data_IF_371540495270
#
_entry.id   IF_371540495270
#
_cell.length_a   1.000
_cell.length_b   1.000
_cell.length_c   1.000
_cell.angle_alpha   90.00
_cell.angle_beta   90.00
_cell.angle_gamma   90.00
#
_symmetry.space_group_name_H-M   'P 1'
#
loop_
_entity.id
_entity.type
_entity.pdbx_description
1 polymer ?
#
# COMPACT_ATOMS: atom_id res chain seq x y z
N UNK A 1 -16.73 23.34 2.99
CA UNK A 1 -15.48 21.90 2.69
C UNK A 1 -15.09 21.94 1.47
N UNK A 2 -14.23 22.99 0.83
CA UNK A 2 -13.87 22.82 -0.77
C UNK A 2 -12.90 21.33 -0.51
N UNK A 3 -12.69 21.40 -1.86
CA UNK A 3 -11.56 19.94 -2.25
C UNK A 3 -10.48 21.06 -1.77
N UNK A 4 -10.21 21.75 -2.25
CA UNK A 4 -8.69 22.88 -1.50
C UNK A 4 -8.64 22.61 0.06
N UNK A 5 -9.75 22.65 0.85
CA UNK A 5 -9.52 22.76 2.15
C UNK A 5 -8.96 21.09 2.36
N UNK A 6 -9.03 19.87 1.70
CA UNK A 6 -8.59 19.11 2.11
C UNK A 6 -6.98 18.62 1.69
N UNK A 7 -6.78 19.09 0.77
CA UNK A 7 -5.11 19.30 -0.10
C UNK A 7 -4.26 20.11 1.19
N UNK A 8 -4.88 21.14 1.61
CA UNK A 8 -4.22 21.68 1.95
C UNK A 8 -3.80 21.17 4.18
N UNK A 9 -5.06 20.51 4.46
CA UNK A 9 -4.98 19.49 5.82
C UNK A 9 -4.16 18.30 5.52
N UNK A 10 -3.82 17.77 4.15
CA UNK A 10 -2.77 16.81 4.01
C UNK A 10 -1.65 17.17 4.25
N UNK A 11 -1.30 18.55 3.40
CA UNK A 11 0.35 18.86 3.46
C UNK A 11 0.56 19.21 4.82
N UNK A 12 -0.87 19.87 5.59
CA UNK A 12 0.08 20.16 7.22
C UNK A 12 0.31 19.43 8.01
N UNK A 13 -0.34 17.57 7.42
CA UNK A 13 -0.44 16.91 8.23
C UNK A 13 1.46 15.95 8.37
N UNK A 14 1.84 16.12 6.48
CA UNK A 14 3.57 15.45 6.60
C UNK A 14 4.19 16.47 6.95
N UNK A 15 4.10 17.65 6.73
CA UNK A 15 4.80 18.96 7.18
C UNK A 15 5.94 18.25 8.48
N UNK A 16 5.91 18.09 9.39
CA UNK A 16 6.89 17.32 10.63
C UNK A 16 8.02 16.47 9.98
N UNK A 17 7.37 16.01 9.68
CA UNK A 17 8.09 14.75 8.69
C UNK A 17 8.67 15.13 7.53
N UNK A 18 8.72 15.62 6.44
CA UNK A 18 9.04 16.25 5.38
C UNK A 18 10.17 17.34 5.85
N UNK A 19 10.03 18.38 7.34
CA UNK A 19 10.59 19.21 7.71
C UNK A 19 12.00 18.43 8.21
N UNK A 20 11.96 17.11 8.75
CA UNK A 20 12.83 16.37 9.45
C UNK A 20 13.69 16.02 8.52
N UNK A 21 12.99 15.09 7.60
CA UNK A 21 13.83 14.82 5.81
C UNK A 21 14.61 15.90 5.47
N UNK A 22 14.04 17.25 5.24
CA UNK A 22 15.14 18.29 4.70
C UNK A 22 15.75 18.46 5.51
N UNK A 23 15.96 18.54 6.88
CA UNK A 23 16.82 19.01 8.22
C UNK A 23 18.32 17.96 7.90
N UNK A 24 18.11 16.86 7.78
CA UNK A 24 19.03 15.75 7.37
C UNK A 24 19.84 15.99 5.72
N UNK A 25 19.14 17.09 4.76
CA UNK A 25 19.21 16.94 3.35
C UNK A 25 19.19 15.55 3.09
N UNK A 26 18.08 15.16 3.08
CA UNK A 26 17.67 13.82 2.54
C UNK A 26 16.82 14.43 0.74
N UNK A 27 17.27 13.58 0.12
CA UNK A 27 16.49 13.64 -1.04
C UNK A 27 15.59 13.07 -1.63
N UNK A 28 14.64 13.15 -2.36
CA UNK A 28 13.05 13.13 -2.27
C UNK A 28 13.78 12.00 -3.29
N UNK A 29 14.70 11.10 -3.52
CA UNK A 29 14.72 9.86 -4.40
C UNK A 29 15.01 9.05 -3.21
N UNK A 30 15.74 9.25 -2.73
CA UNK A 30 16.04 8.46 -1.47
C UNK A 30 15.22 8.33 -0.24
N UNK A 31 14.12 9.24 -0.08
CA UNK A 31 12.71 8.49 0.47
C UNK A 31 11.91 7.58 -0.14
N UNK A 32 11.61 7.79 -1.76
CA UNK A 32 11.04 6.71 -2.47
C UNK A 32 12.11 5.70 -2.56
N UNK A 33 13.20 5.51 -2.25
CA UNK A 33 13.92 3.85 -2.05
C UNK A 33 13.62 3.46 -0.63
N UNK A 34 13.34 4.41 0.04
CA UNK A 34 13.12 4.19 1.33
C UNK A 34 12.31 3.35 1.65
N UNK A 35 10.86 3.78 1.03
CA UNK A 35 9.24 3.87 1.27
C UNK A 35 9.46 2.64 0.20
N UNK A 36 10.20 2.20 -0.74
CA UNK A 36 9.94 0.73 -1.20
C UNK A 36 10.67 0.18 -0.53
N UNK A 37 11.48 -0.39 0.50
CA UNK A 37 13.01 -0.97 1.22
C UNK A 37 11.48 -1.03 2.21
N UNK A 38 10.96 -0.15 3.19
CA UNK A 38 9.89 -0.51 3.82
C UNK A 38 8.59 -1.24 3.49
N UNK A 39 8.14 -1.28 2.23
CA UNK A 39 7.01 -2.35 1.58
C UNK A 39 7.58 -3.71 1.19
N UNK A 40 9.37 -3.70 0.68
CA UNK A 40 9.16 -5.33 1.22
C UNK A 40 9.66 -5.43 1.82
N UNK A 41 10.41 -4.84 3.47
CA UNK A 41 9.92 -5.72 4.60
C UNK A 41 8.41 -5.81 5.02
N UNK A 42 7.75 -4.75 4.88
CA UNK A 42 5.93 -5.71 4.77
C UNK A 42 5.90 -6.89 4.30
N UNK A 43 6.03 -6.99 3.05
CA UNK A 43 6.11 -8.21 2.32
C UNK A 43 6.50 -9.64 3.00
N UNK A 44 8.01 -9.36 3.65
CA UNK A 44 8.37 -10.16 4.06
C UNK A 44 7.94 -10.39 5.63
N UNK A 45 6.95 -9.14 6.27
CA UNK A 45 6.21 -9.73 7.36
C UNK A 45 4.86 -10.73 7.50
N UNK A 46 4.07 -9.88 6.23
CA UNK A 46 3.28 -11.03 5.74
C UNK A 46 3.10 -12.12 5.47
N UNK A 47 4.63 -12.34 4.59
CA UNK A 47 4.90 -14.03 4.74
C UNK A 47 5.15 -14.94 5.54
N UNK A 48 5.50 -14.09 7.19
CA UNK A 48 5.38 -15.10 8.12
C UNK A 48 4.08 -15.75 8.09
N UNK A 49 2.94 -15.34 7.97
CA UNK A 49 1.33 -15.96 8.25
C UNK A 49 1.14 -16.03 9.88
N UNK A 50 2.14 -14.99 10.81
CA UNK A 50 1.82 -15.06 12.05
C UNK A 50 0.78 -13.76 12.46
N UNK A 51 0.60 -13.32 13.30
CA UNK A 51 -0.42 -12.43 14.19
C UNK A 51 0.59 -11.28 13.96
N UNK A 52 1.67 -11.25 14.33
CA UNK A 52 2.35 -10.17 14.25
C UNK A 52 3.37 -9.76 13.41
N UNK A 53 2.88 -10.76 12.28
CA UNK A 53 3.53 -10.44 11.03
C UNK A 53 2.37 -10.08 10.29
N UNK A 54 0.94 -9.95 10.52
CA UNK A 54 0.21 -9.31 9.91
C UNK A 54 0.37 -8.35 10.60
N UNK A 55 -0.22 -7.98 11.86
CA UNK A 55 0.00 -6.62 12.08
C UNK A 55 1.18 -5.39 11.52
N UNK A 56 2.17 -6.21 12.00
CA UNK A 56 3.46 -5.68 11.69
C UNK A 56 4.01 -5.16 10.29
N UNK A 57 3.20 -5.91 9.13
CA UNK A 57 2.60 -5.86 7.62
C UNK A 57 2.03 -4.66 7.43
N UNK A 58 0.94 -4.72 8.46
CA UNK A 58 -0.17 -3.68 7.66
C UNK A 58 0.46 -2.41 8.29
N UNK A 59 1.19 -2.15 9.78
CA UNK A 59 2.47 -1.03 10.25
C UNK A 59 2.95 -0.59 9.29
N UNK A 60 4.14 -1.24 8.62
CA UNK A 60 5.10 -1.38 7.56
C UNK A 60 4.41 -0.58 5.99
N UNK A 61 2.91 -1.03 5.83
CA UNK A 61 2.73 -0.51 4.79
C UNK A 61 2.00 0.42 4.06
N UNK A 62 1.60 0.82 5.82
CA UNK A 62 1.03 2.64 5.86
C UNK A 62 2.07 3.02 6.49
N UNK A 63 3.28 2.88 6.83
CA UNK A 63 4.64 3.79 6.94
C UNK A 63 5.07 3.90 5.37
N UNK A 64 5.28 3.08 4.66
CA UNK A 64 5.57 3.09 2.94
C UNK A 64 4.75 3.84 2.66
N UNK A 65 3.33 3.98 2.44
CA UNK A 65 2.59 4.53 2.00
C UNK A 65 2.68 6.65 2.65
N UNK A 66 2.97 6.87 3.40
CA UNK A 66 3.25 7.96 4.32
C UNK A 66 4.78 8.81 3.82
N UNK A 67 5.58 7.44 3.63
CA UNK A 67 7.07 7.93 3.07
C UNK A 67 7.08 8.55 1.24
N UNK A 68 6.34 7.65 1.00
CA UNK A 68 5.46 8.03 -0.84
C UNK A 68 4.72 9.41 -0.82
N UNK A 69 4.03 10.06 0.38
CA UNK A 69 3.51 10.95 0.49
C UNK A 69 4.54 12.05 0.56
N UNK A 70 5.13 11.87 1.05
CA UNK A 70 6.70 12.97 1.91
C UNK A 70 7.46 12.89 0.64
N UNK A 71 8.03 12.11 0.03
CA UNK A 71 8.94 12.15 -1.09
C UNK A 71 8.70 13.33 -2.08
N UNK A 72 7.16 13.51 -2.21
CA UNK A 72 6.44 14.07 -3.34
C UNK A 72 6.20 15.43 -3.22
N UNK A 73 6.08 16.05 -1.45
CA UNK A 73 6.36 16.94 -0.71
C UNK A 73 7.30 17.67 -0.62
N UNK A 74 8.70 16.62 -0.37
CA UNK A 74 10.01 17.17 -0.12
C UNK A 74 10.29 17.87 -1.68
N UNK A 75 10.25 17.22 -2.61
CA UNK A 75 10.63 17.45 -4.16
C UNK A 75 9.75 19.38 -4.65
N UNK A 76 8.60 19.07 -4.15
CA UNK A 76 7.71 20.57 -4.15
C UNK A 76 8.84 21.47 -3.41
N UNK A 77 8.87 21.38 -2.43
CA UNK A 77 9.54 22.53 -1.49
C UNK A 77 10.95 22.51 -1.55
N UNK A 78 11.77 21.47 -1.81
CA UNK A 78 13.47 21.95 -2.44
C UNK A 78 13.67 22.34 -3.89
N UNK A 79 12.66 22.67 -4.77
CA UNK A 79 12.26 22.53 -6.09
C UNK A 79 13.29 21.92 -6.64
N UNK A 80 13.30 20.11 -6.58
CA UNK A 80 14.27 19.33 -6.90
C UNK A 80 13.37 18.70 -7.57
N UNK A 81 11.51 18.61 -8.09
CA UNK A 81 10.80 17.95 -9.19
C UNK A 81 11.33 17.86 -10.12
N UNK A 82 10.95 16.77 -10.97
CA UNK A 82 11.66 16.24 -11.84
C UNK A 82 11.07 14.91 -12.70
N UNK A 83 10.93 15.11 -14.18
CA UNK A 83 10.61 13.72 -14.72
C UNK A 83 11.33 12.47 -14.59
N UNK A 84 12.44 12.76 -14.03
CA UNK A 84 13.20 11.30 -13.77
C UNK A 84 13.09 11.07 -12.01
N UNK A 85 12.69 11.77 -11.69
CA UNK A 85 12.22 11.34 -9.85
C UNK A 85 10.96 10.73 -10.38
N UNK A 86 9.91 11.60 -10.90
CA UNK A 86 8.47 11.10 -11.37
C UNK A 86 8.54 9.72 -11.75
N UNK A 87 9.39 9.54 -12.57
CA UNK A 87 9.73 8.08 -13.29
C UNK A 87 10.51 6.92 -12.31
N UNK A 88 11.19 7.28 -11.67
CA UNK A 88 11.72 6.74 -10.63
C UNK A 88 10.84 6.22 -9.26
N UNK A 89 9.75 7.04 -8.60
CA UNK A 89 9.06 6.44 -7.69
C UNK A 89 7.84 5.87 -8.67
N UNK A 90 7.17 6.65 -9.56
CA UNK A 90 6.36 5.44 -10.42
C UNK A 90 6.47 3.81 -10.62
N UNK A 91 8.17 3.58 -10.63
CA UNK A 91 8.82 2.71 -11.12
C UNK A 91 9.19 1.65 -9.72
N UNK A 92 8.98 2.37 -8.63
CA UNK A 92 9.40 1.81 -7.22
C UNK A 92 7.52 1.60 -6.32
N UNK A 93 6.86 2.12 -6.93
CA UNK A 93 5.51 1.81 -6.41
C UNK A 93 4.83 0.26 -7.38
N UNK A 94 5.87 0.02 -8.57
CA UNK A 94 5.04 -1.12 -8.70
C UNK A 94 5.90 -2.27 -8.51
N UNK A 95 7.24 -2.11 -8.45
CA UNK A 95 7.82 -2.98 -7.76
C UNK A 95 7.44 -3.39 -5.74
N UNK A 96 7.18 -2.36 -5.30
CA UNK A 96 6.75 -2.17 -4.37
C UNK A 96 5.09 -3.04 -4.04
N UNK A 97 4.43 -2.59 -5.21
CA UNK A 97 2.85 -3.32 -5.18
C UNK A 97 3.62 -4.63 -5.66
N UNK A 98 4.30 -5.30 -6.62
CA UNK A 98 4.73 -6.64 -6.90
C UNK A 98 5.19 -7.09 -5.59
N UNK A 99 5.98 -6.46 -4.70
CA UNK A 99 6.76 -7.36 -3.49
C UNK A 99 5.55 -7.81 -2.62
N UNK A 100 4.30 -7.06 -2.24
CA UNK A 100 3.84 -6.66 -1.56
C UNK A 100 3.10 -8.08 -1.87
N UNK A 101 2.00 -8.10 -2.72
CA UNK A 101 1.19 -8.84 -3.17
C UNK A 101 1.57 -10.61 -3.36
N UNK A 102 3.32 -10.30 -3.68
CA UNK A 102 4.08 -11.97 -3.76
C UNK A 102 4.35 -12.36 -2.35
N UNK A 103 4.59 -11.63 -1.49
CA UNK A 103 5.02 -11.88 0.10
C UNK A 103 3.14 -12.15 0.71
N UNK A 104 2.63 -11.78 0.39
CA UNK A 104 1.07 -12.46 0.67
C UNK A 104 0.55 -13.74 0.41
N UNK A 105 0.88 -13.71 -1.42
CA UNK A 105 0.36 -15.03 -1.80
C UNK A 105 1.46 -16.10 -1.64
N UNK A 106 2.75 -15.66 -1.39
CA UNK A 106 3.88 -16.84 -0.88
C UNK A 106 3.59 -17.26 0.61
N UNK A 107 3.24 -16.32 1.32
CA UNK A 107 2.75 -16.54 3.20
C UNK A 107 1.69 -17.93 2.76
N UNK A 108 0.27 -18.06 2.03
CA UNK A 108 -0.58 -18.24 2.15
C UNK A 108 -0.66 -19.45 0.76
N UNK A 109 0.57 -19.75 0.46
CA UNK A 109 0.46 -20.88 -0.57
C UNK A 109 -0.19 -20.54 -1.85
N UNK A 110 -1.08 -19.29 -2.17
CA UNK A 110 -1.60 -18.73 -2.99
C UNK A 110 -1.47 -17.91 -4.37
N UNK A 111 -0.23 -18.68 -4.99
CA UNK A 111 0.93 -18.47 -6.03
C UNK A 111 -0.32 -17.74 -7.08
N UNK A 112 -1.25 -18.70 -7.52
CA UNK A 112 -2.04 -18.47 -8.98
C UNK A 112 -2.36 -17.43 -8.72
N UNK A 113 -3.70 -17.02 -7.55
CA UNK A 113 -4.09 -15.63 -6.87
C UNK A 113 -3.23 -14.50 -6.60
N UNK A 114 -2.15 -14.44 -6.11
CA UNK A 114 -1.06 -14.13 -6.63
C UNK A 114 -0.56 -13.02 -7.64
N UNK A 115 -0.69 -14.51 -8.83
CA UNK A 115 0.05 -13.98 -10.46
C UNK A 115 -1.02 -12.81 -10.81
N UNK A 116 -2.94 -13.51 -10.91
CA UNK A 116 -3.49 -12.52 -11.31
C UNK A 116 -4.26 -11.47 -10.58
N UNK A 117 -3.44 -11.27 -9.31
CA UNK A 117 -3.50 -10.39 -8.87
C UNK A 117 -2.43 -8.89 -8.82
N UNK A 118 -1.10 -9.38 -9.29
CA UNK A 118 -0.18 -8.71 -9.71
C UNK A 118 -0.44 -8.00 -11.09
N UNK A 119 -0.59 -9.48 -12.05
CA UNK A 119 -1.09 -9.11 -13.09
C UNK A 119 -2.26 -7.82 -13.61
N UNK A 120 -3.23 -8.17 -12.44
CA UNK A 120 -4.48 -7.08 -12.37
C UNK A 120 -3.55 -5.60 -12.29
N UNK A 121 -2.76 -5.55 -11.66
CA UNK A 121 -2.27 -4.20 -10.83
C UNK A 121 -1.61 -3.42 -12.02
N UNK A 122 -0.73 -4.44 -12.88
CA UNK A 122 0.05 -3.95 -13.72
C UNK A 122 -0.84 -3.40 -15.19
N UNK A 123 -1.63 -4.45 -15.28
CA UNK A 123 -2.52 -3.91 -16.97
C UNK A 123 -3.64 -2.46 -16.36
N UNK A 124 -3.98 -2.41 -14.96
CA UNK A 124 -4.34 -1.02 -14.73
C UNK A 124 -3.85 -0.09 -14.79
N UNK A 125 -2.05 0.02 -14.61
CA UNK A 125 -1.42 0.80 -14.49
C UNK A 125 -0.99 1.60 -15.92
N UNK A 126 -0.74 0.24 -16.82
CA UNK A 126 -0.57 0.41 -18.31
C UNK A 126 -1.27 1.07 -18.95
N UNK A 127 -2.86 0.66 -18.89
CA UNK A 127 -3.67 1.85 -19.10
C UNK A 127 -3.87 2.41 -18.64
N UNK A 128 -3.73 3.71 -17.22
CA UNK A 128 -3.90 4.55 -17.38
C UNK A 128 -2.90 5.17 -18.25
N UNK A 129 -1.64 4.61 -18.20
CA UNK A 129 -0.27 5.51 -19.08
C UNK A 129 -0.92 5.61 -20.44
N UNK A 130 -1.26 4.35 -21.13
CA UNK A 130 -2.01 4.15 -22.27
C UNK A 130 -2.97 5.59 -22.40
N UNK A 131 -4.20 5.87 -21.15
CA UNK A 131 -5.09 6.57 -21.50
C UNK A 131 -4.66 8.20 -21.45
N UNK A 132 -3.35 7.93 -20.69
CA UNK A 132 -2.52 9.94 -21.23
C UNK A 132 -2.28 9.91 -22.83
N UNK A 133 -0.95 8.89 -22.90
CA UNK A 133 -0.49 8.49 -24.09
C UNK A 133 -1.22 8.98 -25.19
N UNK A 134 -2.39 8.51 -25.19
CA UNK A 134 -3.80 9.01 -26.39
C UNK A 134 -4.30 10.22 -26.23
N UNK A 135 -3.99 10.84 -25.42
CA UNK A 135 -4.78 12.48 -24.88
C UNK A 135 -6.08 12.14 -24.00
N UNK A 136 -6.81 10.97 -23.64
CA UNK A 136 -7.82 10.93 -23.23
C UNK A 136 -7.79 11.00 -21.80
N UNK A 137 -6.95 12.11 -20.83
CA UNK A 137 -6.66 12.43 -19.56
C UNK A 137 -6.41 11.23 -18.95
N UNK A 138 -6.26 11.42 -17.49
CA UNK A 138 -6.17 10.25 -16.42
C UNK A 138 -7.03 10.24 -15.26
N UNK A 139 -8.45 9.54 -15.72
CA UNK A 139 -9.23 9.28 -15.20
C UNK A 139 -8.91 8.52 -13.49
N UNK A 140 -8.84 9.11 -12.40
CA UNK A 140 -8.65 9.12 -11.37
C UNK A 140 -9.74 8.56 -10.46
N UNK A 141 -10.86 8.39 -11.42
CA UNK A 141 -11.94 7.61 -10.57
C UNK A 141 -12.59 6.43 -10.71
N UNK A 142 -11.52 5.68 -10.90
CA UNK A 142 -11.19 4.38 -10.91
C UNK A 142 -11.30 3.68 -9.11
N UNK A 143 -12.24 3.00 -9.41
CA UNK A 143 -12.06 2.13 -7.85
C UNK A 143 -11.02 1.42 -7.49
N UNK A 144 -10.41 1.77 -7.15
CA UNK A 144 -8.41 0.39 -6.55
C UNK A 144 -7.50 1.13 -7.12
N UNK A 145 -7.41 2.23 -6.92
CA UNK A 145 -6.17 3.29 -7.18
C UNK A 145 -5.57 2.38 -6.17
N UNK A 146 -4.43 2.90 -6.60
CA UNK A 146 -2.62 2.78 -5.59
C UNK A 146 -3.40 2.93 -3.46
N UNK A 147 -3.67 4.12 -3.67
CA UNK A 147 -4.24 4.25 -2.01
C UNK A 147 -5.10 3.44 -1.93
N UNK A 148 -5.98 2.97 -1.85
CA UNK A 148 -7.38 1.86 -2.09
C UNK A 148 -6.46 0.37 -2.06
N UNK A 149 -5.55 0.34 -2.59
CA UNK A 149 -5.00 -1.22 -2.41
C UNK A 149 -3.94 -1.17 -1.01
N UNK A 150 -3.68 -0.02 -0.60
CA UNK A 150 -2.84 -0.04 0.36
C UNK A 150 -3.80 -0.31 1.41
N UNK A 151 -4.83 0.46 1.60
CA UNK A 151 -5.94 0.60 2.37
C UNK A 151 -6.60 -0.94 2.92
N UNK A 152 -7.16 -1.77 1.75
CA UNK A 152 -7.41 -2.86 1.66
C UNK A 152 -6.22 -4.18 2.35
N UNK A 153 -5.37 -3.55 1.95
CA UNK A 153 -3.80 -4.62 2.23
C UNK A 153 -3.81 -4.29 4.38
N UNK A 154 -3.74 -2.99 4.62
CA UNK A 154 -3.60 -2.48 5.81
C UNK A 154 -5.35 -3.19 6.65
N UNK A 155 -6.07 -3.07 6.08
CA UNK A 155 -7.27 -3.53 6.48
C UNK A 155 -7.20 -5.17 6.36
N UNK A 156 -7.23 -5.73 6.12
CA UNK A 156 -7.08 -7.14 5.50
C UNK A 156 -5.87 -7.84 6.40
N UNK A 157 -5.06 -7.17 6.40
CA UNK A 157 -3.56 -8.00 7.83
C UNK A 157 -4.46 -7.68 9.36
N UNK A 158 -4.71 -6.25 9.53
CA UNK A 158 -5.29 -6.30 10.95
C UNK A 158 -6.52 -6.62 10.99
N UNK A 159 -7.26 -7.35 10.37
CA UNK A 159 -8.54 -8.47 10.39
C UNK A 159 -8.27 -9.65 10.09
N UNK A 160 -7.08 -10.39 9.66
CA UNK A 160 -6.96 -11.39 9.45
C UNK A 160 -6.57 -12.63 10.41
N UNK A 161 -6.19 -11.77 11.54
CA UNK A 161 -5.69 -12.46 12.96
C UNK A 161 -7.08 -12.69 14.02
N UNK A 162 -8.15 -12.09 13.23
CA UNK A 162 -9.59 -12.41 14.15
C UNK A 162 -10.37 -13.39 13.54
N UNK A 163 -10.30 -13.46 12.49
CA UNK A 163 -10.67 -14.13 11.43
C UNK A 163 -11.25 -15.95 11.88
N UNK A 164 -10.15 -16.28 12.45
CA UNK A 164 -10.22 -17.55 13.08
C UNK A 164 -11.19 -17.90 14.05
N UNK A 165 -11.12 -16.59 14.92
CA UNK A 165 -11.79 -16.62 15.92
C UNK A 165 -13.86 -16.28 15.80
N UNK A 166 -14.20 -15.66 14.77
CA UNK A 166 -15.17 -15.65 14.40
C UNK A 166 -15.45 -17.09 13.32
N UNK A 167 -14.75 -17.40 12.49
CA UNK A 167 -15.38 -19.19 12.51
C UNK A 167 -15.38 -20.13 13.63
N UNK A 168 -14.66 -20.28 14.97
CA UNK A 168 -15.02 -20.92 16.06
C UNK A 168 -16.25 -20.57 16.48
N UNK A 169 -16.56 -19.37 16.60
CA UNK A 169 -17.76 -18.84 17.39
C UNK A 169 -19.15 -19.48 16.38
N UNK A 170 -19.05 -19.29 14.99
CA UNK A 170 -19.79 -19.70 14.00
C UNK A 170 -19.95 -21.38 13.86
N UNK A 171 -19.29 -22.00 14.32
CA UNK A 171 -19.28 -23.66 14.36
C UNK A 171 -19.58 -23.78 15.74
N UNK A 172 -19.52 -23.57 16.53
CA UNK A 172 -19.76 -24.08 17.71
C UNK A 172 -21.49 -23.19 18.18
N UNK A 173 -22.07 -21.94 17.93
CA UNK A 173 -23.31 -22.01 17.55
C UNK A 173 -24.20 -22.71 16.50
N UNK A 174 -23.45 -23.19 15.22
CA UNK A 174 -24.42 -24.43 14.88
C UNK A 174 -24.49 -26.14 14.83
N UNK A 175 -23.18 -26.35 16.13
CA UNK A 175 -23.24 -27.64 16.24
C UNK A 175 -24.83 -27.62 17.11
N UNK A 176 -25.44 -29.12 16.36
CA UNK A 176 -26.65 -29.54 17.34
C UNK A 176 -26.39 -30.09 18.71
N UNK A 177 -27.38 -30.00 19.37
CA UNK A 177 -26.98 -31.01 20.97
C UNK A 177 -27.34 -31.94 20.50
N UNK A 178 -26.34 -32.84 20.95
CA UNK A 178 -26.18 -34.42 20.62
C UNK A 178 -26.59 -34.83 22.31
N UNK A 179 -26.93 -33.73 22.95
CA UNK A 179 -26.65 -34.66 24.73
C UNK A 179 -28.55 -35.09 24.76
N UNK A 180 -29.12 -35.43 24.26
CA UNK A 180 -30.34 -35.70 24.47
C UNK A 180 -30.80 -37.47 23.67
N UNK A 181 -29.82 -38.05 24.31
CA UNK A 181 -30.10 -39.65 24.80
C UNK A 181 -29.66 -40.57 25.24
#
# INVERSE_FOLDING_TARGET
MTLADHDDAAEDAFEPVVAAFESVGATPNQVSVLSFLVAVAAAGSFYTVTTAGYIGGSLLVALSGLLDGVDGQLARRTGTASESGDMLDHTLDRYSDLALLAGIAGGVAAWALGFFAVTGVFLTSYMGTQAQAVGAGRDYGGLLGRADRMALIILGGIVQPFVPLVEGLTFEAGAPDTSSD
#
